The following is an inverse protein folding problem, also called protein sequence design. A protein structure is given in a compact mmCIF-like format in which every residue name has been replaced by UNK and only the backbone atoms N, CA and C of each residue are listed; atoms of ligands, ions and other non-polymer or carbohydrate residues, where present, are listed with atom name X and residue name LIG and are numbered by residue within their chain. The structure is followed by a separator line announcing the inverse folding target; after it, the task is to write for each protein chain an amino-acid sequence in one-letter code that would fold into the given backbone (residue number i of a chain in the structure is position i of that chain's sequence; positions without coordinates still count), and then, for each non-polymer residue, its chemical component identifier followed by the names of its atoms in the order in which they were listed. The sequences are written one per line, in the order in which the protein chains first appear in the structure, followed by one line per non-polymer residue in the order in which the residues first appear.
data_IF_528345250286
#
_entry.id   IF_528345250286
#
_cell.length_a   1.000
_cell.length_b   1.000
_cell.length_c   1.000
_cell.angle_alpha   90.00
_cell.angle_beta   90.00
_cell.angle_gamma   90.00
#
_symmetry.space_group_name_H-M   'P 1'
#
loop_
_entity.id
_entity.type
_entity.pdbx_description
1 polymer ?
#
# COMPACT_ATOMS: atom_id res chain seq x y z
N UNK A 1 13.68 -21.48 11.71
CA UNK A 1 13.22 -21.24 10.43
C UNK A 1 14.13 -20.65 9.37
N UNK A 2 13.61 -20.90 7.96
CA UNK A 2 14.81 -20.32 6.81
C UNK A 2 15.17 -18.74 6.81
N UNK A 3 15.98 -18.09 6.19
CA UNK A 3 16.23 -17.33 6.67
C UNK A 3 15.38 -15.97 5.64
N UNK A 4 14.77 -16.44 4.45
CA UNK A 4 13.95 -15.39 3.77
C UNK A 4 12.23 -15.98 5.04
N UNK A 5 11.48 -16.87 5.65
CA UNK A 5 10.57 -16.80 6.25
C UNK A 5 11.10 -16.24 7.57
N UNK A 6 12.33 -16.01 8.10
CA UNK A 6 12.72 -14.97 9.23
C UNK A 6 12.47 -13.38 8.96
N UNK A 7 12.96 -13.15 7.36
CA UNK A 7 13.01 -11.72 6.81
C UNK A 7 11.30 -11.13 6.76
N UNK A 8 10.15 -12.44 6.02
CA UNK A 8 8.64 -11.92 6.20
C UNK A 8 8.69 -11.97 7.12
N UNK A 9 8.94 -12.52 8.37
CA UNK A 9 8.01 -12.41 10.01
C UNK A 9 8.69 -11.13 10.50
N UNK A 10 10.06 -10.24 10.30
CA UNK A 10 10.31 -9.07 10.66
C UNK A 10 9.33 -7.98 9.84
N UNK A 11 9.32 -8.48 8.39
CA UNK A 11 8.60 -7.16 7.56
C UNK A 11 6.71 -7.24 8.11
N UNK A 12 6.75 -8.51 8.42
CA UNK A 12 5.26 -8.66 9.05
C UNK A 12 4.86 -8.09 10.06
N UNK A 13 6.06 -7.81 11.33
CA UNK A 13 6.26 -7.21 12.71
C UNK A 13 6.27 -6.10 12.04
N UNK A 14 6.91 -5.38 11.36
CA UNK A 14 7.21 -3.96 11.11
C UNK A 14 5.67 -3.24 10.25
N UNK A 15 5.09 -3.79 9.56
CA UNK A 15 3.95 -3.52 9.07
C UNK A 15 2.46 -3.75 9.81
N UNK A 16 2.89 -4.65 11.01
CA UNK A 16 1.55 -4.67 11.86
C UNK A 16 1.67 -3.74 12.58
N UNK A 17 3.13 -3.80 13.73
CA UNK A 17 3.38 -2.43 14.41
C UNK A 17 2.58 -0.91 13.47
N UNK A 18 3.72 -0.75 12.33
CA UNK A 18 2.96 0.65 12.31
C UNK A 18 1.49 0.71 11.81
N UNK A 19 0.30 -0.54 11.47
CA UNK A 19 -0.72 -0.19 11.39
C UNK A 19 -1.31 0.14 12.85
N UNK A 20 -0.52 -0.58 13.85
CA UNK A 20 -1.19 -0.81 15.30
C UNK A 20 -1.15 0.36 16.04
N UNK A 21 0.85 1.06 15.26
CA UNK A 21 0.74 2.45 16.15
C UNK A 21 0.19 3.85 15.21
N UNK A 22 -0.29 3.24 13.89
CA UNK A 22 -1.49 4.49 12.79
C UNK A 22 -2.85 4.38 13.73
N UNK A 23 -2.99 3.39 14.00
CA UNK A 23 -4.36 3.00 15.06
C UNK A 23 -4.33 3.74 16.06
N UNK A 24 -3.99 3.29 16.97
CA UNK A 24 -3.31 3.97 17.97
C UNK A 24 -3.43 5.24 18.18
N UNK A 25 -3.10 6.27 17.56
CA UNK A 25 -2.43 7.48 17.34
C UNK A 25 -3.81 8.40 17.07
N UNK A 26 -4.59 7.60 15.91
CA UNK A 26 -5.92 8.24 15.57
C UNK A 26 -7.65 7.70 16.62
N UNK A 27 -7.43 6.90 17.41
CA UNK A 27 -7.96 7.00 18.80
C UNK A 27 -7.44 7.95 19.54
N UNK A 28 -6.35 7.81 19.94
CA UNK A 28 -5.83 9.14 20.78
C UNK A 28 -6.06 10.65 20.52
N UNK A 29 -6.65 10.66 18.76
CA UNK A 29 -7.14 12.01 18.48
C UNK A 29 -6.19 12.65 17.38
N UNK A 30 -4.68 12.08 17.23
CA UNK A 30 -3.85 12.55 16.88
C UNK A 30 -4.39 12.95 15.25
N UNK A 31 -4.08 14.06 14.54
CA UNK A 31 -5.03 14.17 13.20
C UNK A 31 -3.64 13.68 12.16
N UNK A 32 -4.49 12.96 11.15
CA UNK A 32 -3.49 11.79 9.80
C UNK A 32 -3.14 12.78 9.02
N UNK A 33 -3.87 13.81 8.34
CA UNK A 33 -3.16 14.99 7.79
C UNK A 33 -4.28 16.14 8.47
N UNK A 34 -4.47 17.36 7.83
CA UNK A 34 -4.19 18.71 8.29
C UNK A 34 -5.75 19.27 8.33
N UNK A 35 -6.24 17.86 9.53
CA UNK A 35 -7.75 18.18 9.70
C UNK A 35 -7.82 19.06 11.24
N UNK A 36 -8.55 20.69 10.85
CA UNK A 36 -8.14 21.64 11.77
C UNK A 36 -9.58 21.39 13.00
N UNK A 37 -9.65 20.17 13.29
CA UNK A 37 -11.03 19.89 13.92
C UNK A 37 -11.03 17.86 13.91
N UNK A 38 -10.67 17.66 15.62
CA UNK A 38 -10.63 16.40 15.80
C UNK A 38 -11.91 15.78 15.36
N UNK A 39 -12.08 14.86 14.84
CA UNK A 39 -13.38 13.94 14.46
C UNK A 39 -14.06 13.35 15.53
N UNK A 40 -15.19 13.10 16.29
CA UNK A 40 -15.18 11.75 16.98
C UNK A 40 -14.78 10.44 16.32
N UNK A 41 -14.75 9.72 17.61
CA UNK A 41 -14.24 8.16 17.07
C UNK A 41 -14.20 7.28 16.17
N UNK A 42 -15.47 7.53 15.98
CA UNK A 42 -16.26 6.62 14.94
C UNK A 42 -15.69 7.10 13.90
N UNK A 43 -16.12 8.52 13.20
CA UNK A 43 -15.59 8.66 11.89
C UNK A 43 -14.10 8.43 12.12
N UNK A 44 -13.52 8.82 13.45
CA UNK A 44 -11.57 8.72 13.09
C UNK A 44 -11.43 7.10 12.30
N UNK A 45 -12.04 6.39 12.70
CA UNK A 45 -11.83 4.96 12.52
C UNK A 45 -12.11 4.62 11.11
N UNK A 46 -13.49 5.29 10.61
CA UNK A 46 -14.04 4.96 8.95
C UNK A 46 -12.89 6.03 8.13
N UNK A 47 -12.33 6.96 8.81
CA UNK A 47 -11.70 8.15 7.92
C UNK A 47 -10.03 6.93 8.02
N UNK A 48 -9.51 6.14 8.62
CA UNK A 48 -8.50 5.68 9.29
C UNK A 48 -8.76 4.22 7.43
N UNK A 49 -9.50 3.71 7.92
CA UNK A 49 -9.67 2.60 7.30
C UNK A 49 -10.61 3.09 5.34
N UNK A 50 -10.32 4.18 5.55
CA UNK A 50 -10.46 5.05 3.77
C UNK A 50 -9.31 5.57 3.84
N UNK A 51 -8.23 5.31 3.84
CA UNK A 51 -6.73 5.32 3.33
C UNK A 51 -6.52 4.08 2.93
N UNK A 52 -6.12 4.14 1.32
CA UNK A 52 -5.51 3.30 0.43
C UNK A 52 -3.76 2.48 1.04
N UNK A 53 -3.15 3.59 1.50
CA UNK A 53 -1.90 2.76 2.90
C UNK A 53 -2.08 1.97 3.35
N UNK A 54 -3.67 2.12 4.20
CA UNK A 54 -3.80 0.96 5.35
C UNK A 54 -4.35 -0.22 4.60
N UNK A 55 -4.75 0.35 3.65
CA UNK A 55 -5.05 -1.53 2.97
C UNK A 55 -4.01 -2.13 2.23
N UNK A 56 -3.23 -1.39 1.77
CA UNK A 56 -2.24 -1.71 1.55
C UNK A 56 -1.07 -2.70 2.21
N UNK A 57 -1.34 -1.68 3.35
CA UNK A 57 0.08 -2.47 4.20
C UNK A 57 -0.63 -3.45 5.37
N UNK A 58 -1.88 -3.58 4.95
CA UNK A 58 -2.76 -5.12 5.70
C UNK A 58 -2.46 -5.66 4.42
N UNK A 59 -2.23 -5.52 3.38
CA UNK A 59 -1.76 -6.78 2.05
C UNK A 59 -0.52 -7.55 2.27
N UNK A 60 0.51 -6.28 2.50
CA UNK A 60 1.59 -6.56 3.06
C UNK A 60 1.60 -7.68 4.35
N UNK A 61 0.88 -7.38 4.91
CA UNK A 61 1.22 -7.44 7.09
C UNK A 61 0.44 -9.45 6.17
N UNK A 62 -0.52 -9.27 5.54
CA UNK A 62 -0.89 -10.65 5.68
C UNK A 62 -0.08 -11.47 4.04
N UNK A 63 0.46 -10.92 3.39
CA UNK A 63 1.38 -11.21 1.97
C UNK A 63 2.55 -12.26 2.90
N UNK A 64 3.12 -11.11 3.65
CA UNK A 64 4.37 -11.55 4.90
C UNK A 64 4.08 -12.65 5.66
N UNK A 65 3.20 -12.35 6.28
CA UNK A 65 2.84 -13.57 7.24
C UNK A 65 2.65 -15.18 6.88
N UNK A 66 1.55 -15.36 5.48
CA UNK A 66 1.35 -16.28 5.01
C UNK A 66 2.99 -16.67 4.32
N UNK A 67 4.02 -16.22 3.73
CA UNK A 67 5.20 -16.30 3.70
C UNK A 67 5.71 -16.79 4.50
N UNK A 68 6.47 -16.15 5.96
CA UNK A 68 6.83 -16.36 6.96
C UNK A 68 6.15 -18.05 7.51
N UNK A 69 4.96 -17.61 7.38
CA UNK A 69 4.12 -19.51 7.89
C UNK A 69 4.64 -20.69 6.66
N UNK A 70 4.86 -20.42 5.52
CA UNK A 70 5.06 -21.16 4.46
C UNK A 70 3.37 -21.65 4.24
N UNK A 71 2.63 -20.56 4.02
CA UNK A 71 1.14 -21.17 3.25
C UNK A 71 1.39 -20.17 2.09
N UNK A 72 1.83 -20.25 0.90
CA UNK A 72 2.10 -19.52 -0.16
C UNK A 72 0.62 -20.59 -1.39
N UNK A 73 0.09 -19.93 -1.78
CA UNK A 73 -0.72 -20.23 -2.57
C UNK A 73 -0.25 -19.94 -4.13
N UNK A 74 -0.50 -21.00 -4.75
CA UNK A 74 -0.37 -20.03 -6.90
C UNK A 74 -1.87 -20.03 -7.31
N UNK A 75 -3.05 -19.47 -6.55
CA UNK A 75 -4.17 -18.98 -7.19
C UNK A 75 -4.01 -17.59 -7.68
N UNK A 76 -4.84 -17.40 -8.99
CA UNK A 76 -4.71 -16.20 -9.34
C UNK A 76 -5.17 -14.81 -8.45
N UNK A 77 -6.25 -14.96 -7.51
CA UNK A 77 -6.50 -13.79 -6.84
C UNK A 77 -5.33 -13.87 -5.47
N UNK A 78 -4.38 -15.11 -5.30
CA UNK A 78 -3.50 -14.80 -4.16
C UNK A 78 -2.28 -14.49 -5.07
N UNK A 79 -2.23 -14.44 -6.31
CA UNK A 79 -0.75 -13.67 -6.77
C UNK A 79 -1.19 -12.27 -6.84
N UNK A 80 -2.73 -11.86 -7.38
CA UNK A 80 -2.86 -10.71 -7.65
C UNK A 80 -3.28 -10.03 -6.24
N UNK A 81 -3.71 -10.76 -5.13
CA UNK A 81 -3.11 -9.80 -4.02
C UNK A 81 -1.66 -9.64 -3.49
N UNK A 82 -0.85 -10.66 -3.73
CA UNK A 82 0.21 -10.15 -3.36
C UNK A 82 0.91 -8.92 -4.98
N UNK A 83 0.85 -9.35 -5.39
CA UNK A 83 1.22 -8.03 -6.66
C UNK A 83 0.42 -6.75 -6.11
N UNK A 84 -0.39 -6.41 -5.58
CA UNK A 84 -1.25 -5.51 -4.99
C UNK A 84 -0.24 -5.02 -3.30
N UNK A 85 0.12 -5.52 -3.13
CA UNK A 85 0.33 -5.80 -1.69
C UNK A 85 2.30 -4.69 -1.69
N UNK A 86 2.82 -5.74 -3.67
CA UNK A 86 4.18 -5.21 -3.67
C UNK A 86 3.73 -3.52 -4.51
N UNK A 87 3.00 -3.27 -5.37
CA UNK A 87 2.78 -2.75 -6.35
C UNK A 87 2.40 -1.53 -5.37
N UNK A 88 1.11 -1.46 -4.26
CA UNK A 88 0.27 -0.04 -4.24
C UNK A 88 0.98 0.06 -3.18
N UNK A 89 1.61 -0.51 -2.06
CA UNK A 89 2.58 -0.24 -1.20
C UNK A 89 3.54 0.75 -1.44
N UNK A 90 4.48 0.04 -2.53
CA UNK A 90 5.87 0.66 -3.11
C UNK A 90 5.25 1.98 -3.87
N UNK A 91 4.07 2.11 -4.85
CA UNK A 91 3.61 3.03 -5.28
C UNK A 91 3.21 4.28 -4.55
N UNK A 92 2.56 3.49 -3.49
CA UNK A 92 2.18 4.75 -2.50
C UNK A 92 2.88 5.71 -1.99
N UNK A 93 3.89 4.85 -1.46
CA UNK A 93 5.25 5.53 -1.15
C UNK A 93 5.72 6.35 -1.94
N UNK A 94 5.79 6.20 -3.11
CA UNK A 94 6.13 7.12 -3.98
C UNK A 94 5.38 8.19 -4.36
N UNK A 95 4.11 8.07 -4.54
CA UNK A 95 2.84 8.77 -4.42
C UNK A 95 3.08 9.82 -3.20
N UNK A 96 3.18 9.16 -2.09
CA UNK A 96 3.23 9.92 -0.46
C UNK A 96 4.30 11.18 -0.92
N UNK A 97 5.77 10.48 -1.21
CA UNK A 97 6.88 11.48 -1.21
C UNK A 97 6.76 12.43 -1.91
N UNK A 98 6.28 12.67 -3.32
CA UNK A 98 6.08 13.79 -4.19
C UNK A 98 4.72 14.30 -4.18
N UNK A 99 3.91 13.86 -3.64
CA UNK A 99 2.03 14.43 -3.70
C UNK A 99 1.82 15.10 -2.16
N UNK A 100 2.19 13.70 -1.33
CA UNK A 100 1.43 14.09 0.36
C UNK A 100 2.81 14.80 1.28
N UNK A 101 3.93 13.94 1.25
CA UNK A 101 4.96 14.66 2.10
C UNK A 101 4.90 16.49 2.31
N UNK A 102 5.40 17.10 1.06
CA UNK A 102 5.58 18.57 1.44
C UNK A 102 4.57 19.05 1.93
N UNK A 103 2.82 18.80 2.29
CA UNK A 103 2.14 18.95 3.31
C UNK A 103 2.16 18.68 4.62
N UNK A 104 3.19 17.49 4.96
CA UNK A 104 3.14 17.32 6.23
C UNK A 104 4.36 17.45 7.21
N UNK A 105 4.97 18.80 6.92
CA UNK A 105 6.23 19.50 8.03
C UNK A 105 5.25 19.46 9.28
N UNK A 106 4.48 19.65 9.59
CA UNK A 106 3.81 19.23 10.78
C UNK A 106 3.33 18.56 11.73
N UNK A 107 3.91 17.05 10.89
CA UNK A 107 4.30 15.84 12.11
C UNK A 107 5.19 15.91 13.10
N UNK A 108 5.04 15.43 14.17
CA UNK A 108 6.15 15.25 15.39
C UNK A 108 5.64 13.81 16.08
N UNK A 109 6.78 13.63 17.20
CA UNK A 109 6.73 12.48 17.64
C UNK A 109 6.10 10.84 17.32
N UNK A 110 5.23 10.84 17.78
CA UNK A 110 5.01 9.01 17.16
C UNK A 110 4.43 9.23 15.73
N UNK A 111 3.44 10.32 15.28
CA UNK A 111 3.20 10.46 13.88
C UNK A 111 4.11 10.86 12.82
N UNK A 112 5.53 11.19 12.73
CA UNK A 112 6.06 11.27 12.15
C UNK A 112 7.00 9.67 11.54
N UNK A 113 6.55 9.01 13.47
CA UNK A 113 7.29 6.98 13.25
C UNK A 113 6.10 6.74 12.36
N UNK A 114 5.26 6.96 12.21
CA UNK A 114 4.06 6.32 11.96
C UNK A 114 3.79 6.41 10.24
N UNK A 115 3.83 7.62 10.08
CA UNK A 115 4.67 8.47 8.84
C UNK A 115 5.40 7.61 7.65
N UNK A 116 6.53 7.44 8.76
CA UNK A 116 7.96 7.19 8.20
C UNK A 116 7.98 5.49 7.89
N UNK A 117 6.93 4.67 8.87
CA UNK A 117 6.72 3.35 8.87
C UNK A 117 5.76 3.08 7.58
N UNK A 118 4.79 3.60 7.68
CA UNK A 118 4.02 3.26 6.60
C UNK A 118 4.07 3.51 4.99
N UNK A 119 4.91 4.69 4.71
CA UNK A 119 5.57 5.18 3.34
C UNK A 119 6.49 5.03 3.20
N UNK A 120 7.75 4.39 3.95
CA UNK A 120 9.36 4.57 3.24
C UNK A 120 9.29 2.89 3.96
N UNK A 121 9.60 2.86 5.15
CA UNK A 121 9.82 1.81 5.84
C UNK A 121 9.27 0.26 5.23
N UNK A 122 7.94 0.44 5.29
CA UNK A 122 7.42 -1.09 4.53
C UNK A 122 7.18 -1.15 3.08
N UNK A 123 7.16 -0.29 2.67
CA UNK A 123 7.75 -0.12 0.90
C UNK A 123 8.70 -0.78 0.70
N UNK A 124 9.87 -0.35 1.34
CA UNK A 124 11.02 -1.09 1.15
C UNK A 124 11.88 -2.26 1.82
N UNK A 125 10.81 -2.66 2.52
CA UNK A 125 10.73 -3.93 3.45
C UNK A 125 10.22 -4.93 2.44
N UNK A 126 9.08 -4.87 1.60
CA UNK A 126 7.82 -5.48 0.72
C UNK A 126 8.57 -5.70 -0.35
N UNK A 127 9.96 -3.70 -0.90
CA UNK A 127 10.59 -4.62 -1.69
C UNK A 127 11.39 -5.64 -2.06
N UNK A 128 12.27 -5.59 -1.08
CA UNK A 128 14.09 -6.07 -0.76
C UNK A 128 12.88 -7.45 -0.37
N UNK A 129 11.98 -7.65 -0.13
CA UNK A 129 11.45 -9.17 0.34
C UNK A 129 11.22 -9.50 -0.75
N UNK A 130 10.40 -9.11 -1.96
CA UNK A 130 10.18 -9.65 -3.01
C UNK A 130 11.19 -10.03 -4.08
N UNK A 131 12.23 -8.88 -4.39
CA UNK A 131 13.20 -8.81 -5.19
C UNK A 131 14.66 -9.77 -4.62
N UNK A 132 15.01 -10.20 -3.22
CA UNK A 132 15.83 -10.89 -2.87
C UNK A 132 14.65 -12.24 -2.45
N UNK A 133 14.20 -12.22 -1.64
CA UNK A 133 13.92 -13.64 -1.40
C UNK A 133 12.62 -14.36 -1.71
N UNK A 134 11.98 -13.56 -2.42
CA UNK A 134 10.66 -14.14 -3.51
C UNK A 134 9.15 -14.41 -2.68
N UNK A 135 8.14 -15.05 -3.57
CA UNK A 135 8.66 -16.27 -4.12
C UNK A 135 8.93 -15.41 -5.02
N UNK A 136 9.18 -16.94 -6.03
CA UNK A 136 9.47 -16.46 -7.62
C UNK A 136 8.50 -17.09 -8.68
N UNK A 137 8.28 -16.51 -9.52
CA UNK A 137 7.28 -16.58 -10.65
C UNK A 137 5.62 -16.87 -10.22
N UNK A 138 5.68 -16.17 -9.50
CA UNK A 138 4.62 -15.48 -8.68
C UNK A 138 3.90 -14.07 -9.24
N UNK A 139 4.16 -13.57 -10.57
CA UNK A 139 3.69 -12.64 -10.69
C UNK A 139 3.36 -12.80 -12.21
N UNK A 140 2.36 -12.69 -13.24
CA UNK A 140 1.82 -13.04 -14.06
C UNK A 140 1.04 -12.08 -14.86
N UNK A 141 1.16 -11.43 -16.41
CA UNK A 141 0.36 -10.49 -17.20
C UNK A 141 -0.83 -10.55 -17.33
N UNK A 142 -1.46 -12.50 -16.73
CA UNK A 142 -3.05 -12.65 -16.56
C UNK A 142 -3.44 -12.07 -15.22
N UNK A 143 -2.57 -11.74 -14.31
CA UNK A 143 -3.16 -11.52 -13.18
C UNK A 143 -3.07 -9.69 -12.64
N UNK A 144 -3.27 -9.01 -13.71
CA UNK A 144 -3.18 -7.74 -13.89
C UNK A 144 -4.31 -6.91 -13.77
N UNK A 145 -5.33 -7.85 -14.18
CA UNK A 145 -6.54 -7.50 -14.52
C UNK A 145 -7.43 -7.99 -13.09
N UNK A 146 -7.38 -8.70 -12.07
CA UNK A 146 -7.59 -9.23 -10.93
C UNK A 146 -6.79 -7.79 -9.82
N UNK A 147 -5.71 -7.55 -10.28
CA UNK A 147 -4.82 -7.13 -9.21
C UNK A 147 -6.00 -5.38 -8.96
N UNK A 148 -6.31 -5.27 -10.15
CA UNK A 148 -7.42 -3.73 -10.45
C UNK A 148 -8.43 -3.91 -9.80
N UNK A 149 -8.40 -4.93 -9.25
CA UNK A 149 -9.80 -5.06 -8.48
C UNK A 149 -9.62 -4.09 -7.01
N UNK A 150 -8.65 -4.17 -5.99
CA UNK A 150 -8.52 -3.54 -5.30
C UNK A 150 -8.37 -2.31 -5.16
N UNK A 151 -7.21 -1.65 -6.10
CA UNK A 151 -7.50 -0.04 -6.36
C UNK A 151 -8.63 0.40 -7.10
N UNK A 152 -9.47 0.19 -7.86
CA UNK A 152 -10.42 0.48 -8.49
C UNK A 152 -11.08 0.69 -7.66
N UNK A 153 -11.92 -0.36 -6.60
CA UNK A 153 -12.68 -0.96 -5.97
C UNK A 153 -12.77 0.66 -4.69
N UNK A 154 -11.09 0.50 -4.29
CA UNK A 154 -10.82 1.76 -3.68
C UNK A 154 -11.34 2.84 -4.29
N UNK A 155 -10.73 3.36 -4.77
CA UNK A 155 -11.21 4.65 -6.14
C UNK A 155 -12.35 4.86 -5.55
N UNK A 156 -13.48 3.91 -6.44
CA UNK A 156 -14.65 4.02 -6.46
C UNK A 156 -15.49 4.21 -5.02
N UNK A 157 -14.86 3.65 -4.40
CA UNK A 157 -15.55 3.92 -3.17
C UNK A 157 -15.65 5.28 -2.21
N UNK A 158 -13.52 5.60 -2.56
CA UNK A 158 -13.66 6.71 -1.96
C UNK A 158 -14.37 8.08 -2.25
N UNK A 159 -14.53 8.22 -3.74
CA UNK A 159 -15.12 9.15 -4.87
C UNK A 159 -16.87 9.01 -3.94
N UNK A 160 -17.50 8.01 -4.26
CA UNK A 160 -18.86 7.66 -4.05
C UNK A 160 -19.10 8.56 -2.27
N UNK A 161 -18.41 7.96 -1.49
CA UNK A 161 -18.12 8.22 -0.02
C UNK A 161 -17.78 9.92 0.06
N UNK A 162 -16.69 10.48 -0.22
CA UNK A 162 -16.54 11.71 -0.63
C UNK A 162 -17.57 12.65 -0.90
N UNK A 163 -18.74 12.69 -2.10
CA UNK A 163 -19.19 13.31 -2.00
C UNK A 163 -20.76 13.64 -1.54
N UNK A 164 -20.83 12.26 -0.09
CA UNK A 164 -21.71 11.76 0.39
C UNK A 164 -21.42 12.65 1.97
N UNK A 165 -20.07 12.60 2.01
CA UNK A 165 -19.30 13.12 3.74
C UNK A 165 -18.96 13.85 3.76
N UNK A 166 -18.45 14.66 2.78
CA UNK A 166 -17.47 16.24 2.40
C UNK A 166 -16.21 15.71 2.93
N UNK A 167 -15.43 14.70 2.50
CA UNK A 167 -14.42 14.26 3.12
C UNK A 167 -13.76 13.17 2.28
N UNK A 168 -12.74 13.52 2.06
CA UNK A 168 -11.65 12.62 0.66
C UNK A 168 -10.16 12.14 2.27
N UNK A 169 -9.86 11.09 1.53
CA UNK A 169 -8.50 10.67 2.30
C UNK A 169 -7.53 11.22 2.38
N UNK A 170 -7.14 12.13 0.63
CA UNK A 170 -6.12 12.78 0.11
C UNK A 170 -6.34 13.97 -0.43
N UNK A 171 -5.29 15.35 -0.09
CA UNK A 171 -5.86 16.62 -0.91
C UNK A 171 -5.85 16.18 -1.95
N UNK A 172 -4.93 15.14 -2.65
CA UNK A 172 -4.95 14.90 -4.71
C UNK A 172 -5.98 14.76 -5.27
N UNK A 173 -6.66 13.87 -4.01
CA UNK A 173 -8.05 13.27 -4.44
C UNK A 173 -9.41 14.49 -3.90
N UNK A 174 -9.13 15.03 -3.30
CA UNK A 174 -10.44 16.11 -2.65
C UNK A 174 -10.99 17.08 -4.22
N UNK A 175 -12.57 16.07 -4.41
CA UNK A 175 -13.47 16.81 -5.35
C UNK A 175 -13.68 18.27 -4.98
N UNK A 176 -13.92 18.69 -3.57
CA UNK A 176 -14.18 19.68 -3.23
C UNK A 176 -13.46 20.98 -3.60
N UNK A 177 -12.33 20.58 -3.65
CA UNK A 177 -11.09 21.43 -3.52
C UNK A 177 -10.67 22.00 -5.49
N UNK A 178 -10.73 20.86 -6.01
CA UNK A 178 -10.07 20.38 -7.55
C UNK A 178 -10.88 20.65 -8.15
N UNK A 179 -12.48 20.08 -8.39
CA UNK A 179 -13.62 19.71 -9.09
C UNK A 179 -12.82 18.38 -9.73
N UNK A 180 -13.91 17.39 -10.11
CA UNK A 180 -13.75 16.24 -11.04
C UNK A 180 -12.51 16.22 -12.31
N UNK A 181 -12.81 17.60 -13.12
CA UNK A 181 -11.67 17.01 -14.09
C UNK A 181 -10.27 16.73 -13.61
N UNK A 182 -10.07 17.54 -12.82
CA UNK A 182 -8.43 17.77 -11.80
C UNK A 182 -8.03 16.70 -11.52
N UNK A 183 -8.92 16.24 -10.50
CA UNK A 183 -9.21 14.56 -9.49
C UNK A 183 -8.89 13.67 -10.57
N UNK A 184 -9.90 13.77 -11.42
CA UNK A 184 -9.87 12.62 -12.75
C UNK A 184 -8.39 12.28 -13.41
N UNK A 185 -7.97 13.70 -13.84
CA UNK A 185 -6.41 13.41 -14.37
C UNK A 185 -5.40 13.17 -13.59
N UNK A 186 -5.32 13.63 -12.17
CA UNK A 186 -4.48 12.90 -10.77
C UNK A 186 -4.50 11.28 -10.89
N UNK A 187 -5.70 11.04 -11.14
CA UNK A 187 -5.91 9.49 -10.47
C UNK A 187 -5.92 8.69 -11.63
N UNK A 188 -5.76 9.06 -13.18
CA UNK A 188 -5.13 8.84 -14.41
C UNK A 188 -3.90 8.77 -14.08
N UNK A 189 -2.91 9.80 -14.10
CA UNK A 189 -1.41 9.63 -13.57
C UNK A 189 -1.36 8.57 -12.74
N UNK A 190 -1.52 8.49 -11.50
CA UNK A 190 -1.58 7.57 -10.60
C UNK A 190 -1.53 6.40 -11.00
N UNK A 191 -3.05 6.25 -12.00
CA UNK A 191 -3.52 4.68 -12.52
C UNK A 191 -2.33 4.33 -13.56
N UNK A 192 -1.60 4.98 -14.35
CA UNK A 192 -0.28 4.50 -15.14
C UNK A 192 0.91 4.30 -14.55
N UNK A 193 1.25 5.00 -12.82
CA UNK A 193 2.28 4.65 -12.74
C UNK A 193 1.90 3.14 -12.02
N UNK A 194 0.98 2.76 -11.63
CA UNK A 194 0.23 1.66 -10.97
C UNK A 194 0.80 0.50 -11.69
N UNK A 195 -0.06 0.79 -12.91
CA UNK A 195 -0.11 -0.16 -14.19
C UNK A 195 1.58 -0.28 -14.55
N UNK A 196 2.26 0.86 -14.71
CA UNK A 196 4.12 0.47 -15.09
C UNK A 196 4.33 -0.45 -14.09
N UNK A 197 4.72 -0.25 -12.80
CA UNK A 197 4.98 -0.51 -11.93
C UNK A 197 4.42 -2.16 -11.62
N UNK A 198 3.45 -2.35 -11.88
CA UNK A 198 2.66 -3.92 -11.61
C UNK A 198 3.37 -4.56 -13.05
N UNK A 199 3.02 -3.92 -14.12
CA UNK A 199 3.60 -4.34 -15.32
C UNK A 199 5.36 -4.70 -15.35
N UNK A 200 6.28 -3.71 -14.57
CA UNK A 200 7.77 -4.06 -14.38
C UNK A 200 7.94 -4.86 -13.17
N UNK A 201 7.05 -5.15 -12.08
CA UNK A 201 6.85 -6.03 -11.51
C UNK A 201 6.71 -7.47 -12.25
N UNK A 202 5.72 -7.97 -12.70
CA UNK A 202 5.82 -9.01 -13.96
C UNK A 202 6.97 -9.73 -14.48
N UNK A 203 7.31 -8.40 -15.30
CA UNK A 203 8.40 -8.33 -15.98
C UNK A 203 10.05 -8.57 -15.75
N UNK A 204 10.37 -8.15 -14.31
CA UNK A 204 11.63 -8.72 -13.53
C UNK A 204 11.25 -9.72 -12.48
N UNK A 205 9.90 -10.19 -12.06
CA UNK A 205 9.60 -11.67 -11.82
C UNK A 205 10.12 -12.55 -12.73
N UNK A 206 9.97 -12.62 -14.13
CA UNK A 206 10.13 -13.72 -14.43
C UNK A 206 11.69 -13.44 -15.41
N UNK A 207 11.60 -12.19 -14.95
CA UNK A 207 13.63 -12.55 -15.37
C UNK A 207 14.29 -13.48 -14.09
N UNK A 208 14.18 -12.53 -12.57
CA UNK A 208 14.40 -13.01 -11.38
C UNK A 208 14.19 -15.02 -11.39
N UNK A 209 12.98 -15.36 -12.34
CA UNK A 209 12.99 -16.88 -12.11
C UNK A 209 13.59 -17.29 -12.64
N UNK A 210 13.93 -16.87 -13.84
CA UNK A 210 14.46 -17.64 -15.47
C UNK A 210 16.39 -17.70 -14.41
N UNK A 211 16.69 -16.71 -14.24
CA UNK A 211 18.13 -16.78 -13.21
C UNK A 211 18.57 -17.69 -11.78
N UNK A 212 17.54 -17.67 -11.05
CA UNK A 212 17.46 -18.81 -10.15
C UNK A 212 17.34 -20.16 -11.02
N UNK A 213 16.87 -20.15 -12.37
CA UNK A 213 16.74 -21.95 -12.69
C UNK A 213 17.97 -22.30 -13.21
N UNK A 214 18.88 -20.91 -13.69
CA UNK A 214 19.92 -21.29 -14.40
C UNK A 214 21.01 -21.36 -13.26
N UNK A 215 21.27 -20.90 -12.32
CA UNK A 215 21.78 -21.36 -11.06
C UNK A 215 22.20 -22.33 -10.41
N UNK A 216 21.15 -22.92 -10.12
CA UNK A 216 20.57 -24.68 -9.93
C UNK A 216 21.84 -25.56 -10.66
N UNK A 217 21.48 -25.18 -11.81
CA UNK A 217 22.64 -26.18 -13.08
C UNK A 217 23.53 -25.79 -12.75
#
# INVERSE_FOLDING_TARGET
MSRDRVFHLATFCVAAFAIVLQLALVIDGYAVIDDTTRPDTGTALIRFCSYLTIWSNVLVAWSTLTLALGRDRDTVWWRALRLDAVVICFGGGIVHFFLLRPHLDHLFGWSIVADRLLHLVVPILVLIGWLLFGPRGRARTRDIGPFLVVPVFWLVYTLIRGEIVDWYPYPFIDVIKHGYAQVLATCVGISVLMLGLAWLAVRADAALTKKAALTKK
#
